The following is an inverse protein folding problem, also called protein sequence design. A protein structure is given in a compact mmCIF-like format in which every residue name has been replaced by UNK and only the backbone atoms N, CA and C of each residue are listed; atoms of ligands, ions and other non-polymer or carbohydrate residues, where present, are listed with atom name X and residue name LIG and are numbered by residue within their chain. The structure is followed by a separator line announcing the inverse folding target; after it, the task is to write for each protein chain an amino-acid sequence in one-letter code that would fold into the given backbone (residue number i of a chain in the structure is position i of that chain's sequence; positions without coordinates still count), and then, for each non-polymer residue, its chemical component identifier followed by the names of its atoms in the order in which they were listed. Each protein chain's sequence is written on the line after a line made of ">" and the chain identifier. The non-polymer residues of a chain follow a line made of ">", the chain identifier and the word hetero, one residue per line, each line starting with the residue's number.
data_IF_999001065652
#
_entry.id   IF_999001065652
#
_cell.length_a   1.000
_cell.length_b   1.000
_cell.length_c   1.000
_cell.angle_alpha   90.00
_cell.angle_beta   90.00
_cell.angle_gamma   90.00
#
_symmetry.space_group_name_H-M   'P 1'
#
loop_
_entity.id
_entity.type
_entity.pdbx_description
1 polymer ?
#
# COMPACT_ATOMS: atom_id res chain seq x y z
N UNK A 1 -9.52 -35.68 -24.19
CA UNK A 1 -8.77 -35.19 -23.24
C UNK A 1 -8.25 -33.71 -24.27
N UNK A 2 -9.02 -32.76 -23.78
CA UNK A 2 -9.24 -31.77 -24.54
C UNK A 2 -7.53 -30.74 -24.69
N UNK A 3 -6.77 -30.97 -25.51
CA UNK A 3 -5.75 -30.56 -26.01
C UNK A 3 -5.78 -28.71 -25.70
N UNK A 4 -7.16 -28.35 -26.61
CA UNK A 4 -7.40 -26.94 -26.94
C UNK A 4 -7.02 -26.11 -25.75
N UNK A 5 -7.78 -26.44 -24.76
CA UNK A 5 -8.24 -25.90 -23.27
C UNK A 5 -6.23 -25.42 -22.28
N UNK A 6 -5.48 -26.06 -22.83
CA UNK A 6 -4.14 -25.74 -22.00
C UNK A 6 -3.30 -24.51 -23.12
N UNK A 7 -3.76 -24.25 -24.32
CA UNK A 7 -3.38 -22.48 -24.55
C UNK A 7 -4.15 -21.52 -24.08
N UNK A 8 -5.82 -21.74 -24.17
CA UNK A 8 -6.20 -20.85 -23.78
C UNK A 8 -6.23 -20.46 -22.61
N UNK A 9 -5.66 -21.37 -21.85
CA UNK A 9 -5.91 -21.00 -19.86
C UNK A 9 -4.14 -19.69 -20.13
N UNK A 10 -3.32 -20.76 -20.42
CA UNK A 10 -1.92 -20.06 -20.82
C UNK A 10 -1.80 -18.52 -21.25
N UNK A 11 -2.59 -18.27 -22.38
CA UNK A 11 -3.21 -16.61 -22.45
C UNK A 11 -3.64 -15.58 -21.28
N UNK A 12 -5.27 -16.59 -20.72
CA UNK A 12 -5.96 -16.18 -19.45
C UNK A 12 -4.95 -16.07 -18.38
N UNK A 13 -4.02 -16.45 -18.46
CA UNK A 13 -2.88 -15.93 -17.15
C UNK A 13 -2.24 -15.10 -17.76
N UNK A 14 -2.13 -14.72 -18.95
CA UNK A 14 -0.94 -13.43 -19.27
C UNK A 14 -1.95 -12.30 -19.26
N UNK A 15 -2.84 -12.25 -19.30
CA UNK A 15 -3.71 -11.27 -19.59
C UNK A 15 -4.12 -10.38 -17.90
N UNK A 16 -4.19 -10.97 -16.62
CA UNK A 16 -3.80 -10.88 -15.53
C UNK A 16 -3.23 -9.69 -15.37
N UNK A 17 -3.06 -9.11 -15.84
CA UNK A 17 -1.97 -7.77 -15.02
C UNK A 17 -2.06 -7.68 -13.48
N UNK A 18 -0.83 -7.31 -13.06
CA UNK A 18 -0.24 -7.48 -11.58
C UNK A 18 -1.20 -6.63 -10.93
N UNK A 19 -2.60 -6.84 -10.52
CA UNK A 19 -3.40 -5.77 -9.07
C UNK A 19 -2.84 -5.50 -7.74
N UNK A 20 -1.53 -5.98 -8.08
CA UNK A 20 -0.41 -5.62 -6.96
C UNK A 20 0.42 -4.31 -7.40
N UNK A 21 -0.39 -3.36 -7.61
CA UNK A 21 0.81 -1.98 -7.95
C UNK A 21 0.56 -0.77 -6.79
N UNK A 22 -0.15 -0.90 -5.90
CA UNK A 22 -0.44 -0.04 -4.44
C UNK A 22 0.19 -0.22 -3.57
N UNK A 23 1.32 0.35 -2.90
CA UNK A 23 1.68 -0.21 -1.83
C UNK A 23 0.90 -0.63 -0.84
N UNK A 24 1.37 -1.50 -0.04
CA UNK A 24 0.54 -2.54 0.76
C UNK A 24 0.39 -1.49 2.52
N UNK A 25 -1.15 -1.80 2.85
CA UNK A 25 -0.87 -1.20 4.61
C UNK A 25 0.28 -1.21 5.22
N UNK A 26 0.68 -2.21 5.20
CA UNK A 26 2.17 -3.04 6.16
C UNK A 26 3.66 -1.93 5.65
N UNK A 27 3.33 -2.08 4.29
CA UNK A 27 4.68 -1.46 3.74
C UNK A 27 4.65 0.18 4.11
N UNK A 28 2.90 0.90 4.19
CA UNK A 28 3.06 1.96 4.58
C UNK A 28 3.43 2.29 6.05
N UNK A 29 3.02 1.59 6.63
CA UNK A 29 3.18 0.97 8.20
C UNK A 29 4.47 1.62 8.21
N UNK A 30 5.53 0.32 7.48
CA UNK A 30 7.17 0.38 7.82
C UNK A 30 7.79 1.63 7.08
N UNK A 31 7.25 2.59 6.35
CA UNK A 31 7.76 3.65 6.58
C UNK A 31 7.68 4.87 6.77
N UNK A 32 6.29 4.87 7.42
CA UNK A 32 5.83 5.34 8.77
C UNK A 32 6.71 6.03 9.77
N UNK A 33 6.60 4.40 10.04
CA UNK A 33 8.43 3.61 12.20
C UNK A 33 9.26 4.67 11.43
N UNK A 34 9.95 4.00 10.27
CA UNK A 34 11.22 4.42 9.57
C UNK A 34 10.91 6.09 9.78
N UNK A 35 10.77 6.93 9.46
CA UNK A 35 10.63 8.34 9.27
C UNK A 35 10.49 8.73 10.62
N UNK A 36 9.81 8.45 11.69
CA UNK A 36 9.20 8.62 13.31
C UNK A 36 10.15 8.34 14.06
N UNK A 37 10.70 6.80 14.02
CA UNK A 37 11.06 6.10 15.19
C UNK A 37 10.07 5.87 15.96
N UNK A 38 8.66 5.79 15.74
CA UNK A 38 7.36 5.72 16.65
C UNK A 38 6.60 4.82 16.31
N UNK A 39 5.73 4.48 17.09
CA UNK A 39 4.81 3.31 17.11
C UNK A 39 3.52 3.35 16.11
N UNK A 40 2.82 2.24 15.51
CA UNK A 40 2.15 2.91 14.38
C UNK A 40 0.75 2.37 15.13
N UNK A 41 0.28 3.26 15.17
CA UNK A 41 -1.93 3.09 16.33
C UNK A 41 -3.08 2.95 14.94
N UNK A 42 -2.60 3.47 13.85
CA UNK A 42 -3.49 2.88 13.09
C UNK A 42 -2.88 3.34 11.43
N UNK A 43 -3.62 2.62 10.23
CA UNK A 43 -3.19 2.92 8.97
C UNK A 43 -4.72 2.75 8.38
N UNK A 44 -5.42 3.67 7.94
CA UNK A 44 -6.74 4.07 6.93
C UNK A 44 -5.58 4.29 5.60
N UNK A 45 -6.65 3.45 4.50
CA UNK A 45 -7.01 3.93 3.49
C UNK A 45 -7.61 5.38 3.06
N UNK A 46 -7.32 7.06 2.44
CA UNK A 46 -7.83 7.61 2.26
C UNK A 46 -7.33 8.24 1.01
N UNK A 47 -8.21 9.28 0.66
CA UNK A 47 -7.97 10.42 -0.93
C UNK A 47 -7.64 11.85 0.02
N UNK A 48 -6.45 12.25 -0.76
CA UNK A 48 -5.89 13.07 -0.31
C UNK A 48 -6.21 14.35 -2.12
N UNK A 49 -6.98 15.18 -1.74
CA UNK A 49 -7.59 15.68 -3.32
C UNK A 49 -8.14 14.70 -4.18
N UNK A 50 -6.85 14.46 -5.00
CA UNK A 50 -7.38 13.17 -6.92
C UNK A 50 -6.35 11.93 -6.37
N UNK A 51 -5.44 12.03 -5.16
CA UNK A 51 -4.59 11.01 -4.73
C UNK A 51 -5.08 9.96 -3.64
N UNK A 52 -5.17 8.65 -3.92
CA UNK A 52 -5.13 7.40 -3.03
C UNK A 52 -4.05 7.28 -1.91
N UNK A 53 -4.14 7.51 -0.58
CA UNK A 53 -3.26 7.78 0.33
C UNK A 53 -3.44 6.85 1.48
N UNK A 54 -2.38 6.18 2.18
CA UNK A 54 -2.57 5.61 3.51
C UNK A 54 -2.55 7.08 4.77
N UNK A 55 -3.52 7.07 5.22
CA UNK A 55 -3.11 7.91 6.59
C UNK A 55 -2.58 7.08 7.96
N UNK A 56 -1.85 7.51 8.26
CA UNK A 56 -1.00 6.65 9.03
C UNK A 56 -0.52 7.20 10.07
N UNK A 57 -1.19 6.94 11.32
CA UNK A 57 -1.38 7.75 12.89
C UNK A 57 0.10 6.86 13.31
N UNK A 58 0.76 7.38 14.08
CA UNK A 58 1.83 6.97 14.77
C UNK A 58 1.69 7.99 16.02
N UNK A 59 2.24 7.41 17.07
CA UNK A 59 3.17 7.84 18.75
C UNK A 59 4.25 7.76 18.64
N UNK A 60 5.28 9.14 18.96
CA UNK A 60 6.30 9.20 18.95
C UNK A 60 7.25 9.03 20.06
N UNK A 61 8.31 8.54 20.35
CA UNK A 61 8.56 8.41 21.63
C UNK A 61 8.36 9.27 23.36
N UNK A 62 8.32 10.64 22.13
CA UNK A 62 7.58 11.86 22.88
C UNK A 62 6.13 11.48 23.51
N UNK A 63 5.67 11.09 22.97
CA UNK A 63 3.90 10.57 23.05
C UNK A 63 3.11 11.30 22.26
N UNK A 64 3.77 12.22 21.27
CA UNK A 64 3.09 12.97 20.13
C UNK A 64 2.30 12.13 19.73
N UNK A 65 1.11 12.64 18.81
CA UNK A 65 0.37 11.80 17.70
C UNK A 65 0.34 12.31 16.62
N UNK A 66 1.04 12.11 15.77
CA UNK A 66 1.59 12.52 14.06
C UNK A 66 0.39 11.82 13.38
N UNK A 67 0.07 12.42 11.93
CA UNK A 67 -0.15 11.89 10.91
C UNK A 67 0.68 11.85 9.89
N UNK A 68 0.91 10.96 9.15
CA UNK A 68 1.92 10.65 8.51
C UNK A 68 0.85 10.29 6.70
N UNK A 69 1.11 10.63 6.02
CA UNK A 69 -0.07 10.71 4.72
C UNK A 69 1.31 10.19 3.52
N UNK A 70 0.83 8.79 3.21
CA UNK A 70 2.06 7.85 1.98
C UNK A 70 0.97 7.69 0.92
N UNK A 71 1.65 8.34 -0.09
CA UNK A 71 1.08 7.84 -1.36
C UNK A 71 0.59 6.45 -1.72
N UNK A 72 -0.41 6.33 -1.92
CA UNK A 72 -0.41 4.44 -2.15
C UNK A 72 0.48 3.98 -3.40
N UNK A 73 0.54 4.79 -4.70
CA UNK A 73 1.01 4.57 -5.53
C UNK A 73 2.25 4.41 -5.57
N UNK A 74 2.86 5.03 -4.90
CA UNK A 74 4.72 5.40 -4.67
C UNK A 74 5.18 5.24 -3.56
N UNK A 75 4.60 4.67 -2.31
CA UNK A 75 4.91 4.68 -1.30
C UNK A 75 5.76 5.92 -0.50
N UNK A 76 5.77 6.54 -0.79
CA UNK A 76 6.15 8.62 -0.56
C UNK A 76 5.21 8.95 0.40
N UNK A 77 5.66 9.55 1.07
CA UNK A 77 5.46 10.38 1.91
C UNK A 77 4.95 11.79 1.25
N UNK A 78 3.94 12.28 1.78
CA UNK A 78 3.38 13.71 1.06
C UNK A 78 3.61 14.78 2.06
#
# INVERSE_FOLDING_TARGET
>A
MNLLILPILLVLLLLTGPAWADVSRDDAAAVAQRMTNGRVLSVERSEAGRRVVWRVKVVTAQGEVRVILIDAATGRPL
#
